data_IF_091261950781
#
_entry.id   IF_091261950781
#
_cell.length_a   1.000
_cell.length_b   1.000
_cell.length_c   1.000
_cell.angle_alpha   90.00
_cell.angle_beta   90.00
_cell.angle_gamma   90.00
#
_symmetry.space_group_name_H-M   'P 1'
#
loop_
_entity.id
_entity.type
_entity.pdbx_description
1 polymer ?
#
# COMPACT_ATOMS: atom_id res chain seq x y z
N UNK A 1 -18.19 -45.54 -14.28
CA UNK A 1 -17.57 -44.91 -12.87
C UNK A 1 -16.93 -43.95 -13.07
N UNK A 2 -17.40 -42.64 -12.82
CA UNK A 2 -17.30 -41.12 -12.64
C UNK A 2 -15.89 -40.56 -11.36
N UNK A 3 -14.51 -40.53 -12.19
CA UNK A 3 -13.36 -40.38 -11.84
C UNK A 3 -13.02 -38.96 -12.16
N UNK A 4 -13.82 -38.06 -11.32
CA UNK A 4 -14.05 -36.64 -11.09
C UNK A 4 -12.76 -36.72 -10.02
N UNK A 5 -12.06 -36.32 -10.20
CA UNK A 5 -10.78 -35.69 -9.41
C UNK A 5 -11.05 -34.28 -9.66
N UNK A 6 -11.76 -33.57 -8.46
CA UNK A 6 -11.76 -32.55 -7.82
C UNK A 6 -10.19 -32.15 -7.34
N UNK A 7 -9.70 -31.46 -8.52
CA UNK A 7 -8.33 -30.70 -8.51
C UNK A 7 -8.91 -29.62 -7.35
N UNK A 8 -8.85 -29.68 -6.45
CA UNK A 8 -8.32 -28.66 -5.27
C UNK A 8 -7.25 -27.82 -5.63
N UNK A 9 -7.84 -26.70 -6.23
CA UNK A 9 -6.63 -25.57 -6.30
C UNK A 9 -5.41 -25.60 -6.09
N UNK A 10 -4.55 -25.67 -5.90
CA UNK A 10 -3.68 -25.99 -4.24
C UNK A 10 -2.83 -24.85 -4.34
N UNK A 11 -3.70 -23.48 -4.67
CA UNK A 11 -4.22 -22.27 -4.24
C UNK A 11 -5.25 -22.19 -3.90
N UNK A 12 -5.37 -21.42 -2.80
CA UNK A 12 -6.30 -20.42 -2.53
C UNK A 12 -5.65 -18.93 -1.96
N UNK A 13 -6.50 -17.98 -2.82
CA UNK A 13 -6.71 -16.52 -1.90
C UNK A 13 -7.74 -16.18 -1.55
N UNK A 14 -6.97 -15.90 -0.09
CA UNK A 14 -7.15 -14.89 1.40
C UNK A 14 -7.88 -13.84 1.17
N UNK A 15 -8.79 -13.01 0.83
CA UNK A 15 -9.17 -11.44 0.82
C UNK A 15 -9.01 -10.76 1.49
N UNK A 16 -8.33 -10.41 2.01
CA UNK A 16 -8.13 -9.02 3.77
C UNK A 16 -9.00 -8.28 3.56
N UNK A 17 -8.72 -7.31 2.24
CA UNK A 17 -9.31 -6.04 1.62
C UNK A 17 -10.38 -6.04 0.52
N UNK A 18 -11.04 -5.28 -0.03
CA UNK A 18 -11.55 -4.98 -0.59
C UNK A 18 -11.76 -3.40 -1.34
N UNK A 19 -11.90 -2.98 -2.65
CA UNK A 19 -12.44 -1.80 -2.76
C UNK A 19 -12.35 -1.45 -3.93
N UNK A 20 -12.00 0.01 -4.50
CA UNK A 20 -12.12 0.97 -6.10
C UNK A 20 -10.99 1.92 -5.67
N UNK A 21 -10.45 1.17 -6.82
CA UNK A 21 -9.45 2.43 -7.66
C UNK A 21 -9.40 2.86 -8.67
N UNK A 22 -9.09 4.54 -8.38
CA UNK A 22 -8.81 5.28 -9.99
C UNK A 22 -7.47 4.68 -10.76
N UNK A 23 -7.71 3.82 -11.99
CA UNK A 23 -6.94 3.91 -13.36
C UNK A 23 -7.00 4.79 -13.98
N UNK A 24 -5.36 5.48 -14.40
CA UNK A 24 -5.42 6.61 -15.45
C UNK A 24 -4.58 5.75 -16.95
N UNK A 25 -5.52 6.44 -17.62
CA UNK A 25 -5.48 5.46 -19.44
C UNK A 25 -3.79 6.43 -19.87
N UNK A 26 -3.35 5.93 -21.11
CA UNK A 26 -2.66 6.95 -21.74
C UNK A 26 -2.87 8.49 -21.82
N UNK A 27 -4.27 8.74 -21.75
CA UNK A 27 -4.95 9.82 -22.46
C UNK A 27 -5.10 10.65 -21.16
N UNK A 28 -5.27 10.30 -20.28
CA UNK A 28 -5.63 10.70 -18.76
C UNK A 28 -6.57 11.02 -18.58
N UNK A 29 -7.21 9.95 -19.07
CA UNK A 29 -9.13 9.13 -19.09
C UNK A 29 -9.38 8.15 -17.62
N UNK A 30 -10.16 8.68 -16.81
CA UNK A 30 -10.09 7.87 -15.35
C UNK A 30 -10.92 6.49 -15.75
N UNK A 31 -10.50 5.43 -15.16
CA UNK A 31 -11.29 4.10 -14.89
C UNK A 31 -11.50 3.83 -13.75
N UNK A 32 -12.63 3.38 -13.19
CA UNK A 32 -12.70 3.02 -11.79
C UNK A 32 -12.10 1.29 -11.90
N UNK A 33 -11.76 0.64 -11.29
CA UNK A 33 -11.50 -0.72 -10.77
C UNK A 33 -11.88 -1.22 -9.81
N UNK A 34 -11.99 -2.20 -9.58
CA UNK A 34 -12.43 -2.85 -8.23
C UNK A 34 -10.91 -3.40 -7.96
N UNK A 35 -10.58 -3.59 -6.54
CA UNK A 35 -9.43 -3.89 -6.07
C UNK A 35 -9.51 -5.38 -4.62
N UNK A 36 -9.04 -6.63 -5.08
CA UNK A 36 -8.85 -7.59 -3.83
C UNK A 36 -7.48 -7.31 -3.29
N UNK A 37 -7.10 -7.17 -2.35
CA UNK A 37 -5.74 -7.77 -1.80
C UNK A 37 -5.79 -8.85 -0.10
N UNK A 38 -4.97 -9.98 -0.70
CA UNK A 38 -4.87 -10.33 0.62
C UNK A 38 -3.47 -11.02 0.47
N UNK A 39 -3.70 -12.63 1.35
CA UNK A 39 -2.62 -13.85 1.01
C UNK A 39 -2.86 -14.69 -0.44
N UNK A 40 -2.03 -15.48 -0.68
CA UNK A 40 -1.43 -16.46 -1.18
C UNK A 40 -1.36 -17.92 -0.41
N UNK A 41 -2.73 -18.55 0.21
CA UNK A 41 -2.48 -20.07 0.56
C UNK A 41 -2.36 -20.52 0.11
N UNK A 42 -0.90 -21.47 0.27
CA UNK A 42 -0.94 -22.87 -0.51
C UNK A 42 -1.51 -24.10 0.64
N UNK A 43 -2.01 -24.93 -0.06
CA UNK A 43 -2.30 -26.09 0.69
C UNK A 43 -0.99 -27.42 1.04
N UNK A 44 0.42 -26.48 0.96
CA UNK A 44 1.32 -27.23 1.49
C UNK A 44 2.18 -26.31 2.38
N UNK A 45 2.58 -27.38 3.69
CA UNK A 45 3.51 -26.32 4.55
C UNK A 45 4.45 -25.58 4.21
N UNK A 46 5.11 -25.83 2.87
CA UNK A 46 6.57 -25.40 2.56
C UNK A 46 6.84 -24.34 1.84
N UNK A 47 5.93 -24.07 1.26
CA UNK A 47 5.94 -23.02 0.33
C UNK A 47 5.05 -21.76 0.96
N UNK A 48 6.03 -20.82 1.13
CA UNK A 48 5.68 -19.82 1.76
C UNK A 48 4.60 -18.95 1.32
N UNK A 49 3.79 -18.35 2.71
CA UNK A 49 2.47 -17.58 2.11
C UNK A 49 2.89 -16.37 1.76
N UNK A 50 2.13 -16.26 0.25
CA UNK A 50 2.63 -14.92 -0.46
C UNK A 50 1.79 -13.73 -0.54
N UNK A 51 1.45 -12.86 -0.90
CA UNK A 51 0.27 -11.76 -1.05
C UNK A 51 0.05 -11.69 -2.69
N UNK A 52 -0.74 -11.04 -2.62
CA UNK A 52 -1.49 -10.68 -3.71
C UNK A 52 -1.99 -9.42 -4.10
N UNK A 53 -2.48 -8.82 -4.70
CA UNK A 53 -3.60 -7.68 -5.37
C UNK A 53 -4.23 -8.07 -6.67
N UNK A 54 -5.03 -7.76 -6.63
CA UNK A 54 -5.89 -8.12 -7.93
C UNK A 54 -7.15 -6.21 -8.04
N UNK A 55 -6.98 -6.65 -9.54
CA UNK A 55 -7.94 -5.35 -9.69
C UNK A 55 -9.03 -6.29 -11.45
N UNK A 56 -10.37 -5.59 -11.25
CA UNK A 56 -11.05 -6.17 -12.09
C UNK A 56 -11.77 -4.89 -12.16
N UNK A 57 -11.45 -4.75 -13.89
CA UNK A 57 -12.21 -4.00 -14.49
C UNK A 57 -13.17 -4.27 -14.87
N UNK A 58 -14.06 -2.91 -15.51
CA UNK A 58 -15.77 -3.04 -15.62
C UNK A 58 -15.70 -3.72 -16.78
N UNK A 59 -14.88 -4.31 -17.42
CA UNK A 59 -14.68 -4.83 -18.84
C UNK A 59 -14.73 -6.28 -17.96
N UNK A 60 -14.58 -6.99 -16.94
CA UNK A 60 -13.97 -8.15 -16.55
C UNK A 60 -12.67 -8.49 -16.52
N UNK A 61 -11.97 -8.02 -16.88
CA UNK A 61 -10.89 -7.82 -17.53
C UNK A 61 -9.54 -8.02 -15.89
N UNK A 62 -9.27 -8.97 -15.68
CA UNK A 62 -8.24 -8.98 -14.76
C UNK A 62 -7.21 -8.63 -14.64
N UNK A 63 -5.92 -8.25 -13.84
CA UNK A 63 -4.67 -8.02 -13.81
C UNK A 63 -4.29 -8.63 -12.29
N UNK A 64 -3.29 -9.18 -11.85
CA UNK A 64 -3.10 -9.74 -11.18
C UNK A 64 -1.71 -9.48 -10.55
N UNK A 65 -1.05 -8.85 -9.32
CA UNK A 65 0.07 -9.10 -8.75
C UNK A 65 0.49 -10.09 -7.56
N UNK A 66 1.57 -10.49 -7.42
CA UNK A 66 1.75 -11.48 -6.51
C UNK A 66 3.57 -11.56 -5.57
N UNK A 67 3.60 -11.22 -4.96
CA UNK A 67 4.98 -11.45 -4.18
C UNK A 67 4.98 -12.23 -3.13
N UNK A 68 6.07 -13.17 -2.68
CA UNK A 68 6.29 -14.11 -1.58
C UNK A 68 6.25 -13.22 0.14
N UNK A 69 6.96 -12.16 -0.61
CA UNK A 69 7.13 -11.50 0.92
C UNK A 69 6.99 -10.19 1.38
N UNK A 70 6.22 -9.46 -0.13
CA UNK A 70 5.35 -8.36 0.65
C UNK A 70 4.06 -8.02 0.12
N UNK A 71 3.38 -7.22 0.82
CA UNK A 71 2.01 -7.26 -0.18
C UNK A 71 2.51 -5.86 -1.09
N UNK A 72 2.92 -4.74 -0.57
CA UNK A 72 3.68 -3.29 -1.30
C UNK A 72 4.21 -4.07 -3.24
N UNK A 73 5.11 -5.23 -2.96
CA UNK A 73 5.55 -5.84 -4.18
C UNK A 73 4.84 -6.18 -4.95
N UNK A 74 3.92 -6.95 -4.61
CA UNK A 74 2.69 -7.50 -5.53
C UNK A 74 2.15 -6.62 -6.03
N UNK A 75 1.80 -5.53 -5.19
CA UNK A 75 1.13 -4.14 -6.09
C UNK A 75 1.91 -3.62 -7.11
N UNK A 76 3.44 -3.26 -7.09
CA UNK A 76 4.40 -3.04 -7.67
C UNK A 76 4.61 -3.93 -9.07
N UNK A 77 4.25 -5.38 -9.00
CA UNK A 77 4.38 -6.28 -9.98
C UNK A 77 2.90 -6.13 -10.78
N UNK A 78 1.73 -5.92 -10.23
CA UNK A 78 0.52 -5.41 -10.60
C UNK A 78 1.18 -4.35 -11.60
N UNK A 79 1.29 -3.51 -11.30
CA UNK A 79 1.45 -2.10 -12.00
C UNK A 79 2.17 -2.28 -13.17
N UNK A 80 3.48 -2.86 -12.91
CA UNK A 80 4.55 -3.17 -14.15
C UNK A 80 3.72 -4.09 -14.96
N UNK A 81 2.62 -5.34 -14.19
CA UNK A 81 1.85 -5.66 -15.78
C UNK A 81 0.77 -4.96 -16.27
N UNK A 82 0.22 -4.32 -15.77
CA UNK A 82 -1.03 -3.10 -16.58
C UNK A 82 -0.18 -2.15 -17.36
N UNK A 83 0.80 -1.98 -16.71
CA UNK A 83 1.64 -0.99 -17.51
C UNK A 83 1.75 -1.30 -19.49
N UNK A 84 1.76 -2.79 -19.64
CA UNK A 84 1.74 -3.52 -20.96
C UNK A 84 0.47 -2.97 -21.64
N UNK A 85 -0.35 -2.48 -20.86
CA UNK A 85 -1.81 -2.34 -21.67
C UNK A 85 -1.75 -0.39 -21.24
N UNK A 86 -0.89 0.10 -20.96
CA UNK A 86 -0.74 1.51 -20.64
C UNK A 86 -1.71 2.12 -19.81
N UNK A 87 -1.98 1.03 -18.68
CA UNK A 87 -2.62 1.59 -17.97
C UNK A 87 -2.09 1.74 -16.19
N UNK A 88 -2.25 2.78 -15.70
CA UNK A 88 -1.76 3.17 -13.93
C UNK A 88 -2.52 2.85 -13.19
N UNK A 89 -2.78 2.18 -11.87
CA UNK A 89 -3.33 2.63 -10.78
C UNK A 89 -3.01 4.02 -9.99
N UNK A 90 -3.71 4.83 -9.48
CA UNK A 90 -3.58 6.05 -9.13
C UNK A 90 -3.54 5.36 -7.37
N UNK A 91 -2.65 4.92 -7.24
CA UNK A 91 -3.00 4.81 -5.29
C UNK A 91 -1.56 5.12 -4.84
N UNK A 92 -1.64 5.41 -3.22
CA UNK A 92 -0.32 5.58 -2.60
C UNK A 92 0.56 4.90 -2.56
N UNK A 93 0.25 3.58 -2.29
CA UNK A 93 1.65 2.54 -2.29
C UNK A 93 2.57 2.69 -3.71
N UNK A 94 2.23 3.32 -4.82
CA UNK A 94 3.63 3.18 -5.80
C UNK A 94 3.69 4.58 -5.69
N UNK A 95 3.05 5.43 -4.97
CA UNK A 95 4.41 6.63 -4.46
C UNK A 95 5.77 6.20 -3.87
N UNK A 96 6.95 6.84 -4.18
CA UNK A 96 8.45 6.19 -3.90
C UNK A 96 8.18 7.07 -2.40
N UNK A 97 7.55 8.21 -1.95
CA UNK A 97 7.40 8.56 -0.64
C UNK A 97 6.77 7.37 0.18
N UNK A 98 5.81 6.80 -0.35
CA UNK A 98 5.19 5.79 1.10
C UNK A 98 5.82 4.71 1.45
N UNK A 99 5.66 4.51 2.58
CA UNK A 99 6.89 3.85 3.83
C UNK A 99 5.81 2.67 4.56
N UNK A 100 6.06 1.51 4.00
CA UNK A 100 5.03 0.91 5.07
C UNK A 100 5.94 0.77 6.62
N UNK A 101 5.05 0.70 7.86
CA UNK A 101 5.28 0.74 8.97
C UNK A 101 6.15 -1.11 9.14
N UNK A 102 7.07 -1.00 9.94
CA UNK A 102 7.56 -2.40 10.35
C UNK A 102 6.32 -2.70 11.39
N UNK A 103 5.40 -2.11 11.88
CA UNK A 103 4.72 -2.50 12.78
C UNK A 103 3.38 -2.81 12.50
N UNK A 104 2.87 -2.70 10.75
CA UNK A 104 1.93 -2.94 9.92
C UNK A 104 1.94 -4.16 9.49
N UNK A 105 3.06 -4.93 9.17
CA UNK A 105 2.66 -6.75 8.95
C UNK A 105 2.63 -6.95 7.50
N UNK A 106 2.76 -6.30 6.47
CA UNK A 106 2.30 -6.53 5.60
C UNK A 106 0.52 -6.44 5.19
N UNK A 107 -0.23 -5.41 6.15
CA UNK A 107 -1.60 -4.99 6.40
C UNK A 107 -2.01 -4.31 5.28
N UNK A 108 -1.04 -3.73 4.93
CA UNK A 108 -1.06 -2.59 3.54
C UNK A 108 -1.13 -1.18 3.69
N UNK A 109 -0.93 -0.82 5.02
CA UNK A 109 -1.14 0.44 5.98
C UNK A 109 0.40 0.67 5.98
N UNK A 110 0.31 2.07 5.15
CA UNK A 110 1.47 2.61 5.68
C UNK A 110 1.45 4.34 6.24
N UNK A 111 2.57 4.68 5.57
CA UNK A 111 2.46 6.61 5.51
C UNK A 111 3.41 7.09 5.25
N UNK A 112 3.14 8.42 4.88
CA UNK A 112 4.03 9.48 3.98
C UNK A 112 4.50 10.07 5.11
N UNK A 113 6.31 10.79 4.86
CA UNK A 113 6.91 11.82 5.99
C UNK A 113 5.86 12.78 5.86
N UNK A 114 5.79 13.38 7.20
CA UNK A 114 4.73 14.51 7.28
C UNK A 114 3.33 14.56 7.08
N UNK A 115 2.68 13.34 6.87
CA UNK A 115 1.09 13.13 6.91
C UNK A 115 0.71 12.23 8.23
N UNK A 116 -0.29 12.89 9.13
CA UNK A 116 -0.46 12.42 10.37
C UNK A 116 -1.15 10.76 10.68
N UNK A 117 -1.85 10.62 9.37
CA UNK A 117 -2.45 9.56 9.39
C UNK A 117 -1.92 8.22 8.97
N UNK A 118 -2.42 7.05 8.83
CA UNK A 118 -2.08 5.83 7.92
C UNK A 118 -3.06 5.99 7.00
N UNK A 119 -2.02 5.61 6.13
CA UNK A 119 -2.51 5.26 4.74
C UNK A 119 -2.43 3.78 4.08
N UNK A 120 -3.78 3.36 3.57
CA UNK A 120 -4.00 2.44 3.28
C UNK A 120 -2.97 2.51 1.81
N UNK A 121 -2.36 1.56 1.48
CA UNK A 121 -1.49 1.90 -0.44
C UNK A 121 -2.70 1.50 -1.18
N UNK A 122 -3.85 1.11 -1.12
CA UNK A 122 -4.70 1.55 -2.59
C UNK A 122 -5.71 2.67 -2.18
N UNK A 123 -5.56 3.26 -1.43
CA UNK A 123 -6.24 4.79 -1.45
C UNK A 123 -5.44 5.45 -2.47
N UNK A 124 -6.31 6.53 -2.90
CA UNK A 124 -6.19 7.66 -3.24
C UNK A 124 -4.68 8.41 -2.70
N UNK A 125 -3.38 9.02 -3.24
CA UNK A 125 -2.61 9.40 -2.99
C UNK A 125 -2.96 10.94 -2.30
N UNK A 126 -2.79 11.24 -0.53
CA UNK A 126 -3.20 12.09 -0.24
C UNK A 126 -2.82 13.64 -0.94
N UNK A 127 -3.88 14.46 -0.90
CA UNK A 127 -3.44 15.88 -1.96
C UNK A 127 -3.15 16.73 -0.81
N UNK A 128 -2.07 18.38 -1.02
CA UNK A 128 -0.80 17.67 -1.34
C UNK A 128 0.16 17.50 -0.04
N UNK A 129 0.60 16.48 0.32
CA UNK A 129 1.61 16.43 1.11
C UNK A 129 1.97 17.86 1.38
N UNK A 130 1.62 18.82 2.40
CA UNK A 130 1.73 19.98 2.37
C UNK A 130 3.56 20.13 2.67
N UNK A 131 4.16 20.20 1.84
CA UNK A 131 5.92 20.16 1.88
C UNK A 131 6.50 21.25 2.84
N UNK A 132 6.56 20.80 3.96
CA UNK A 132 7.07 21.62 4.99
C UNK A 132 6.27 22.52 5.37
N UNK A 133 5.53 22.37 6.87
CA UNK A 133 4.92 22.99 7.19
C UNK A 133 5.76 23.47 8.25
N UNK A 134 6.66 25.38 7.52
CA UNK A 134 7.48 25.81 7.57
C UNK A 134 7.35 26.14 9.59
N UNK A 135 5.89 25.99 9.85
CA UNK A 135 5.67 26.47 10.93
C UNK A 135 5.89 25.57 12.30
N UNK A 136 6.34 24.15 11.75
CA UNK A 136 6.45 22.69 12.67
C UNK A 136 7.69 23.16 13.15
N UNK A 137 8.39 23.17 12.41
CA UNK A 137 9.91 23.64 13.21
C UNK A 137 10.22 24.80 13.39
N UNK A 138 9.85 26.13 13.31
CA UNK A 138 9.17 27.24 14.22
C UNK A 138 8.45 26.39 15.84
N UNK A 139 7.48 26.36 15.52
CA UNK A 139 6.75 25.90 17.08
C UNK A 139 7.64 25.16 17.50
N UNK A 140 8.60 24.01 17.06
CA UNK A 140 9.21 22.80 17.85
C UNK A 140 10.70 23.95 18.49
N UNK A 141 10.85 24.69 17.77
CA UNK A 141 12.11 25.75 18.54
C UNK A 141 11.65 26.85 19.43
N UNK A 142 10.01 26.97 19.26
CA UNK A 142 9.54 28.02 20.57
C UNK A 142 9.10 27.37 22.06
N UNK A 143 8.77 25.63 21.51
CA UNK A 143 8.35 25.16 22.75
C UNK A 143 9.73 24.88 23.13
N UNK A 144 11.03 24.48 22.63
CA UNK A 144 12.11 24.20 23.11
C UNK A 144 12.67 25.36 24.28
N UNK A 145 11.99 26.74 23.29
CA UNK A 145 13.05 28.10 24.13
C UNK A 145 11.98 27.52 25.65
N UNK A 146 10.97 27.47 25.35
CA UNK A 146 10.04 27.61 26.82
C UNK A 146 11.09 26.23 27.77
N UNK A 147 11.28 25.20 27.14
CA UNK A 147 11.68 24.71 28.26
C UNK A 147 13.10 24.95 28.75
N UNK A 148 13.55 25.46 29.60
CA UNK A 148 14.54 25.74 30.44
C UNK A 148 14.48 24.76 31.75
N UNK A 149 15.09 23.19 30.84
CA UNK A 149 15.45 22.07 31.93
C UNK A 149 17.10 22.78 32.57
N UNK A 150 16.40 23.06 33.71
CA UNK A 150 17.70 22.62 34.70
C UNK A 150 18.56 23.00 34.88
N UNK A 151 19.32 23.59 34.07
CA UNK A 151 20.76 24.55 34.74
C UNK A 151 20.79 25.38 36.06
N UNK A 152 20.51 24.98 37.08
CA UNK A 152 20.75 26.07 37.96
C UNK A 152 22.50 25.99 38.00
N UNK A 153 22.72 27.61 38.19
CA UNK A 153 24.16 27.97 37.99
C UNK A 153 24.87 28.12 39.41
N UNK A 154 25.42 27.14 39.68
CA UNK A 154 26.11 26.57 41.20
C UNK A 154 26.56 28.16 41.97
N UNK A 155 26.42 28.72 42.67
CA UNK A 155 26.63 29.98 43.75
C UNK A 155 28.21 29.82 43.66
N UNK A 156 29.22 30.88 43.36
CA UNK A 156 30.51 30.63 43.43
C UNK A 156 30.33 30.98 44.88
#
# INVERSE_FOLDING_TARGET
>A
MDNREMSMAWRHYEVRHTGQVVLIDQTGGQITAEYESGLVATGKTRVFAGYFVRLTLPSETVFLGEDEHALRSALLRLASNMSAVKLAPQCAGLDPRWRESGLSENSGFGYFVFYPDPVHMMDPMPSPLEADDAGTDAKIREAVRGMRIGLTPRPR
#
